data_IF_971035877030
#
_entry.id   IF_971035877030
#
_cell.length_a   1.000
_cell.length_b   1.000
_cell.length_c   1.000
_cell.angle_alpha   90.00
_cell.angle_beta   90.00
_cell.angle_gamma   90.00
#
_symmetry.space_group_name_H-M   'P 1'
#
loop_
_entity.id
_entity.type
_entity.pdbx_description
1 polymer ?
#
# COMPACT_ATOMS: atom_id res chain seq x y z
N UNK A 1 13.08 -26.18 2.23
CA UNK A 1 13.92 -25.78 3.12
C UNK A 1 13.20 -26.96 4.17
N UNK A 2 13.75 -27.37 5.37
CA UNK A 2 13.24 -28.32 6.01
C UNK A 2 11.76 -28.02 7.12
N UNK A 3 11.34 -26.40 6.90
CA UNK A 3 10.11 -25.72 7.43
C UNK A 3 9.28 -25.48 6.59
N UNK A 4 9.90 -25.56 5.33
CA UNK A 4 8.56 -25.32 4.39
C UNK A 4 7.32 -25.79 4.68
N UNK A 5 6.19 -25.37 4.64
CA UNK A 5 4.74 -25.77 4.35
C UNK A 5 4.83 -26.66 3.38
N UNK A 6 4.17 -27.99 3.87
CA UNK A 6 3.82 -29.34 2.93
C UNK A 6 2.36 -29.08 2.38
N UNK A 7 1.47 -28.36 3.17
CA UNK A 7 -0.27 -28.38 2.23
C UNK A 7 -0.79 -27.02 3.07
N UNK A 8 -1.59 -27.25 2.36
CA UNK A 8 -2.67 -26.00 3.32
C UNK A 8 -3.98 -26.82 3.66
N UNK A 9 -4.22 -26.74 4.90
CA UNK A 9 -5.18 -27.88 5.83
C UNK A 9 -6.73 -28.29 4.92
N UNK A 10 -6.56 -29.18 4.55
CA UNK A 10 -8.12 -30.20 3.40
C UNK A 10 -8.08 -29.34 2.15
N UNK A 11 -6.84 -28.44 2.00
CA UNK A 11 -7.26 -27.59 0.31
C UNK A 11 -5.38 -28.22 -0.34
N UNK A 12 -5.22 -28.64 -0.57
CA UNK A 12 -3.53 -29.33 -1.27
C UNK A 12 -3.87 -28.94 -2.65
N UNK A 13 -4.95 -28.52 -3.37
CA UNK A 13 -5.58 -28.02 -4.78
C UNK A 13 -4.43 -26.61 -4.93
N UNK A 14 -5.59 -25.68 -3.70
CA UNK A 14 -5.00 -24.39 -3.66
C UNK A 14 -3.28 -24.10 -3.28
N UNK A 15 -2.75 -24.79 -2.93
CA UNK A 15 -1.52 -24.85 -2.06
C UNK A 15 -0.22 -25.18 -3.52
N UNK A 16 -0.72 -26.26 -4.13
CA UNK A 16 -0.06 -25.90 -5.94
C UNK A 16 -0.62 -24.97 -6.79
N UNK A 17 -1.83 -24.46 -6.71
CA UNK A 17 -2.09 -23.68 -7.54
C UNK A 17 -1.48 -22.43 -6.93
N UNK A 18 -1.56 -21.64 -5.63
CA UNK A 18 -1.07 -20.30 -4.95
C UNK A 18 0.59 -20.18 -5.16
N UNK A 19 0.89 -21.77 -4.87
CA UNK A 19 3.04 -21.25 -4.74
C UNK A 19 2.97 -22.32 -5.81
N UNK A 20 2.60 -22.95 -6.73
CA UNK A 20 3.77 -23.50 -7.33
C UNK A 20 3.09 -23.56 -9.50
N UNK A 21 2.07 -23.25 -9.46
CA UNK A 21 1.63 -22.84 -10.51
C UNK A 21 2.31 -21.63 -11.17
N UNK A 22 2.43 -20.33 -10.57
CA UNK A 22 2.86 -19.76 -11.41
C UNK A 22 4.55 -19.44 -11.83
N UNK A 23 5.31 -19.66 -11.51
CA UNK A 23 6.39 -20.38 -11.90
C UNK A 23 7.30 -22.06 -11.56
N UNK A 24 7.23 -23.03 -12.82
CA UNK A 24 7.50 -24.41 -12.60
C UNK A 24 8.45 -24.54 -11.84
N UNK A 25 8.31 -25.44 -11.11
CA UNK A 25 9.71 -25.79 -10.27
C UNK A 25 10.50 -25.19 -9.02
N UNK A 26 9.25 -23.66 -9.31
CA UNK A 26 9.66 -22.88 -8.27
C UNK A 26 8.79 -22.49 -7.62
N UNK A 27 9.33 -22.40 -5.84
CA UNK A 27 7.77 -21.82 -4.50
C UNK A 27 7.91 -20.38 -5.07
N UNK A 28 6.76 -20.08 -5.07
CA UNK A 28 6.48 -18.47 -5.18
C UNK A 28 6.37 -18.02 -4.23
N UNK A 29 6.86 -17.12 -3.70
CA UNK A 29 6.74 -16.26 -2.54
C UNK A 29 5.83 -15.13 -2.50
N UNK A 30 5.51 -14.64 -3.70
CA UNK A 30 4.73 -13.60 -3.86
C UNK A 30 5.18 -12.12 -3.83
N UNK A 31 6.57 -12.18 -3.05
CA UNK A 31 6.72 -11.47 -2.95
C UNK A 31 7.77 -10.42 -4.22
N UNK A 32 8.01 -9.43 -4.36
CA UNK A 32 8.95 -8.52 -5.59
C UNK A 32 10.30 -8.52 -4.82
N UNK A 33 11.89 -8.77 -5.77
CA UNK A 33 12.77 -8.68 -4.85
C UNK A 33 13.94 -7.55 -6.22
N UNK A 34 14.67 -7.24 -5.81
CA UNK A 34 15.89 -6.92 -6.75
C UNK A 34 17.35 -7.13 -6.30
N UNK A 35 17.93 -7.66 -6.89
CA UNK A 35 19.17 -8.40 -6.48
C UNK A 35 20.42 -6.67 -7.16
N UNK A 36 20.81 -6.25 -5.88
CA UNK A 36 21.80 -5.51 -6.55
C UNK A 36 23.25 -6.12 -7.05
N UNK A 37 24.54 -5.28 -7.44
CA UNK A 37 25.65 -5.63 -7.77
C UNK A 37 26.81 -6.18 -6.98
N UNK A 38 26.43 -6.26 -5.34
CA UNK A 38 26.82 -7.21 -4.65
C UNK A 38 26.10 -8.49 -4.37
N UNK A 39 25.10 -8.66 -5.32
CA UNK A 39 24.22 -9.98 -4.56
C UNK A 39 23.34 -9.88 -3.45
N UNK A 40 23.25 -8.77 -3.05
CA UNK A 40 22.34 -8.33 -2.18
C UNK A 40 20.86 -8.15 -2.21
N UNK A 41 19.96 -8.64 -1.42
CA UNK A 41 17.83 -9.04 -2.30
C UNK A 41 17.52 -7.89 -1.34
N UNK A 42 16.86 -6.88 -1.80
CA UNK A 42 16.14 -6.03 -2.00
C UNK A 42 14.63 -6.35 -2.01
N UNK A 43 13.99 -6.64 -0.89
CA UNK A 43 12.63 -7.00 -1.05
C UNK A 43 11.49 -5.57 -1.04
N UNK A 44 11.07 -5.60 -2.23
CA UNK A 44 9.81 -4.75 -2.78
C UNK A 44 8.78 -4.36 -2.68
N UNK A 45 8.13 -5.51 -1.62
CA UNK A 45 7.06 -5.59 -1.14
C UNK A 45 6.16 -6.74 -2.04
N UNK A 46 4.93 -6.79 -1.61
CA UNK A 46 4.01 -7.63 -2.54
C UNK A 46 3.93 -7.41 -3.94
N UNK A 47 4.01 -8.46 -4.58
CA UNK A 47 3.67 -8.21 -5.90
C UNK A 47 2.07 -7.77 -6.39
N UNK A 48 1.14 -8.41 -5.39
CA UNK A 48 -0.52 -7.99 -5.95
C UNK A 48 -0.67 -6.66 -5.47
N UNK A 49 0.48 -5.77 -4.69
CA UNK A 49 0.48 -4.38 -4.05
C UNK A 49 1.36 -3.63 -5.33
N UNK A 50 1.46 -3.90 -6.37
CA UNK A 50 2.26 -3.26 -7.70
C UNK A 50 1.39 -2.70 -8.38
N UNK A 51 1.15 -1.13 -8.39
CA UNK A 51 0.26 -0.29 -8.46
C UNK A 51 0.76 0.18 -10.66
N UNK A 52 0.20 0.22 -11.33
CA UNK A 52 0.18 0.81 -13.21
C UNK A 52 -0.40 1.72 -13.15
N UNK A 53 0.46 2.49 -13.08
CA UNK A 53 0.24 4.32 -13.34
C UNK A 53 0.72 4.52 -14.65
N UNK A 54 -0.32 4.63 -15.80
CA UNK A 54 0.02 5.00 -16.96
C UNK A 54 1.44 3.94 -17.92
N UNK A 55 1.19 3.01 -17.06
CA UNK A 55 2.15 1.64 -18.07
C UNK A 55 3.27 1.77 -17.10
N UNK A 56 3.52 1.98 -16.23
CA UNK A 56 4.70 2.30 -15.11
C UNK A 56 4.38 1.46 -13.84
N UNK A 57 5.01 0.82 -13.38
CA UNK A 57 5.08 -0.39 -12.19
C UNK A 57 5.72 0.12 -11.35
N UNK A 58 4.78 0.62 -9.84
CA UNK A 58 5.14 1.45 -9.13
C UNK A 58 4.45 0.62 -7.65
N UNK A 59 5.89 0.18 -7.18
CA UNK A 59 5.62 -0.40 -5.59
C UNK A 59 4.86 0.37 -5.30
N UNK A 60 4.19 0.19 -4.28
CA UNK A 60 3.63 1.22 -2.97
C UNK A 60 4.67 1.18 -1.45
N UNK A 61 5.40 -0.13 -1.65
CA UNK A 61 6.01 -0.04 -0.25
C UNK A 61 7.32 1.16 -0.35
N UNK A 62 8.10 1.22 -1.69
CA UNK A 62 8.69 2.14 -2.68
C UNK A 62 8.22 3.89 -2.12
N UNK A 63 6.79 3.81 -2.55
CA UNK A 63 6.17 5.24 -2.16
C UNK A 63 6.27 5.76 -0.30
N UNK A 64 5.25 4.70 0.53
CA UNK A 64 5.80 4.36 1.19
C UNK A 64 6.74 4.92 2.56
N UNK A 65 8.22 4.14 1.85
CA UNK A 65 9.64 4.33 2.20
C UNK A 65 9.99 5.64 2.20
N UNK A 66 9.27 6.15 0.60
CA UNK A 66 10.02 7.67 0.41
C UNK A 66 9.14 8.80 1.32
N UNK A 67 7.85 8.27 1.77
CA UNK A 67 6.98 9.34 2.56
C UNK A 67 7.41 8.87 3.81
N UNK A 68 7.75 8.21 4.01
CA UNK A 68 8.06 7.68 5.84
C UNK A 68 9.69 8.13 6.02
N UNK A 69 10.65 8.63 4.99
CA UNK A 69 11.81 9.09 5.24
C UNK A 69 11.57 10.39 5.45
N UNK A 70 10.36 11.05 5.29
CA UNK A 70 10.40 12.48 5.53
C UNK A 70 10.68 12.93 7.15
N UNK A 71 10.81 13.94 8.20
CA UNK A 71 10.90 13.70 8.90
C UNK A 71 9.53 13.75 10.05
N UNK A 72 8.64 14.26 9.37
CA UNK A 72 7.47 14.58 9.81
C UNK A 72 6.03 13.20 9.76
N UNK A 73 6.78 12.58 9.10
CA UNK A 73 5.92 11.62 8.91
C UNK A 73 5.88 9.90 9.90
N UNK A 74 5.46 9.37 10.67
CA UNK A 74 5.03 8.76 11.25
C UNK A 74 4.89 7.19 10.52
N UNK A 75 3.84 6.95 9.43
CA UNK A 75 3.49 5.95 9.10
C UNK A 75 2.49 6.34 7.64
N UNK A 76 2.54 5.65 6.79
CA UNK A 76 2.64 5.52 5.43
C UNK A 76 1.80 4.56 4.76
N UNK A 77 0.66 4.77 3.84
CA UNK A 77 0.06 3.39 3.38
C UNK A 77 -0.14 3.79 2.04
N UNK A 78 0.07 3.49 0.96
CA UNK A 78 -0.11 3.66 -0.46
C UNK A 78 -1.09 2.74 -0.80
N UNK A 79 -2.33 3.16 -1.32
CA UNK A 79 -3.12 2.36 -2.64
C UNK A 79 -3.59 2.90 -3.88
N UNK A 80 -4.08 2.05 -4.59
CA UNK A 80 -4.17 2.52 -5.99
C UNK A 80 -5.65 2.32 -6.29
N UNK A 81 -5.81 3.93 -6.77
CA UNK A 81 -7.37 4.42 -7.08
C UNK A 81 -7.15 4.05 -8.82
N UNK A 82 -8.86 3.39 -9.30
CA UNK A 82 -8.93 3.79 -11.06
C UNK A 82 -8.58 4.96 -11.45
N UNK A 83 -7.96 5.47 -12.33
CA UNK A 83 -8.45 6.15 -12.79
C UNK A 83 -8.68 5.91 -14.45
N UNK A 84 -9.56 6.44 -14.98
CA UNK A 84 -9.71 6.78 -16.45
C UNK A 84 -9.03 6.98 -17.79
N UNK A 85 -7.69 8.23 -17.38
CA UNK A 85 -6.75 7.93 -17.97
C UNK A 85 -5.21 7.51 -17.93
N UNK A 86 -5.27 7.61 -16.63
CA UNK A 86 -4.10 6.78 -16.08
C UNK A 86 -4.35 5.40 -16.26
N UNK A 87 -5.42 4.68 -16.06
CA UNK A 87 -5.28 3.06 -15.24
C UNK A 87 -5.15 3.06 -14.23
N UNK A 88 -4.55 3.72 -13.34
CA UNK A 88 -4.63 3.88 -12.01
C UNK A 88 -3.69 5.12 -11.36
N UNK A 89 -4.12 5.52 -10.42
CA UNK A 89 -3.23 6.71 -9.55
C UNK A 89 -3.26 6.31 -8.11
N UNK A 90 -2.19 6.88 -7.82
CA UNK A 90 -1.39 6.47 -6.23
C UNK A 90 -2.54 7.44 -5.39
N UNK A 91 -2.85 6.60 -4.59
CA UNK A 91 -3.25 7.21 -3.04
C UNK A 91 -2.97 6.99 -1.63
N UNK A 92 -2.11 8.52 -1.23
CA UNK A 92 -1.90 7.89 0.42
C UNK A 92 -2.03 8.56 1.26
N UNK A 93 -2.17 7.97 2.38
CA UNK A 93 -2.84 8.09 3.46
C UNK A 93 -1.87 7.72 4.54
N UNK A 94 -1.34 9.65 5.38
CA UNK A 94 -0.06 9.86 6.07
C UNK A 94 -0.31 9.96 7.68
N UNK A 95 0.02 8.72 8.42
CA UNK A 95 0.04 9.49 10.30
C UNK A 95 1.49 10.72 10.12
N UNK A 96 1.03 11.34 11.14
CA UNK A 96 1.97 12.64 11.32
C UNK A 96 2.90 11.81 12.52
N UNK A 97 3.66 12.43 12.68
CA UNK A 97 4.24 12.88 14.26
C UNK A 97 4.05 13.65 15.53
N UNK A 98 3.81 12.85 16.47
CA UNK A 98 2.72 13.79 17.43
C UNK A 98 3.02 14.93 17.63
N UNK A 99 2.58 16.35 17.45
CA UNK A 99 2.80 17.54 17.21
C UNK A 99 2.79 18.01 15.89
N UNK A 100 2.86 17.44 14.56
CA UNK A 100 2.63 18.03 13.77
C UNK A 100 1.24 18.40 13.45
N UNK A 101 0.57 19.54 12.21
CA UNK A 101 -1.06 19.47 12.19
C UNK A 101 -0.85 19.14 10.80
N UNK A 102 -1.93 18.39 10.03
CA UNK A 102 -2.09 18.25 8.64
C UNK A 102 -2.52 19.74 8.50
N UNK A 103 -1.63 20.21 6.99
CA UNK A 103 -1.67 21.15 5.81
C UNK A 103 -2.37 21.52 4.54
N UNK A 104 -2.39 22.10 4.09
CA UNK A 104 -2.47 21.39 2.24
C UNK A 104 -0.71 22.27 2.55
N UNK A 105 0.03 22.80 3.05
CA UNK A 105 1.20 23.07 2.41
C UNK A 105 2.33 21.66 2.77
N UNK A 106 1.88 21.16 3.81
CA UNK A 106 2.42 19.83 4.27
C UNK A 106 2.24 18.71 3.01
N UNK A 107 1.28 18.88 2.59
CA UNK A 107 0.66 17.68 1.77
C UNK A 107 1.32 18.04 0.40
N UNK A 108 1.74 19.36 0.04
CA UNK A 108 2.62 19.39 -1.04
C UNK A 108 4.13 19.31 -0.87
N UNK A 109 4.44 19.67 0.25
CA UNK A 109 5.63 19.26 1.01
C UNK A 109 6.01 18.07 0.43
N UNK A 110 5.12 16.88 0.87
CA UNK A 110 5.54 15.55 1.26
C UNK A 110 5.52 14.55 -0.02
N UNK A 111 4.41 15.64 -1.29
CA UNK A 111 4.27 15.36 -2.63
C UNK A 111 5.82 15.53 -3.61
N UNK A 112 6.03 16.52 -2.83
CA UNK A 112 7.29 16.97 -3.49
C UNK A 112 8.75 16.54 -2.97
N UNK A 113 8.45 15.77 -1.50
CA UNK A 113 9.45 14.88 -0.96
C UNK A 113 8.94 13.78 -2.25
N UNK A 114 8.13 13.16 -2.11
CA UNK A 114 8.74 11.86 -3.11
C UNK A 114 8.71 12.01 -4.44
N UNK A 115 8.14 13.04 -5.00
CA UNK A 115 8.84 13.30 -5.87
C UNK A 115 10.78 13.74 -6.56
N UNK A 116 11.57 14.15 -5.63
CA UNK A 116 12.59 13.70 -5.65
C UNK A 116 13.29 12.27 -5.15
N UNK A 117 12.42 12.03 -4.18
CA UNK A 117 12.92 10.68 -3.91
C UNK A 117 12.90 9.37 -4.85
N UNK A 118 11.56 9.74 -5.68
CA UNK A 118 11.58 8.22 -6.67
C UNK A 118 11.68 9.08 -7.98
N UNK A 119 10.87 10.22 -8.03
CA UNK A 119 10.56 10.56 -9.09
C UNK A 119 8.93 11.42 -9.59
N UNK A 120 8.66 12.03 -10.55
CA UNK A 120 7.54 12.56 -10.74
C UNK A 120 6.39 11.74 -10.61
N UNK A 121 6.82 10.28 -11.73
CA UNK A 121 5.34 9.32 -11.82
C UNK A 121 5.56 8.66 -10.58
N UNK A 122 5.64 8.77 -9.61
CA UNK A 122 5.56 8.06 -8.08
C UNK A 122 4.75 8.76 -6.99
N UNK A 123 4.90 10.36 -7.85
CA UNK A 123 3.95 11.08 -6.45
C UNK A 123 2.72 10.94 -6.19
N UNK A 124 2.24 10.84 -5.01
CA UNK A 124 0.68 10.46 -5.11
C UNK A 124 -0.35 11.45 -5.48
N UNK A 125 -1.24 10.92 -6.11
CA UNK A 125 -2.23 12.17 -7.01
C UNK A 125 -3.11 12.74 -5.77
N UNK A 126 -3.53 11.67 -4.80
CA UNK A 126 -4.41 12.12 -3.77
C UNK A 126 -3.05 11.80 -2.26
N UNK A 127 -2.86 12.89 -1.43
CA UNK A 127 -2.51 12.50 0.07
C UNK A 127 -3.14 13.70 1.07
N UNK A 128 -3.05 12.16 2.08
CA UNK A 128 -4.41 12.60 2.95
C UNK A 128 -3.64 11.87 4.59
N UNK A 129 -3.76 13.59 5.50
CA UNK A 129 -3.29 13.23 6.85
C UNK A 129 -4.40 12.42 8.01
N UNK A 130 -3.80 11.36 8.29
CA UNK A 130 -4.73 10.69 8.93
C UNK A 130 -4.45 10.19 10.46
N UNK A 131 -5.20 10.37 11.33
CA UNK A 131 -4.77 10.12 12.92
C UNK A 131 -4.40 8.23 12.96
N UNK A 132 -4.43 7.45 11.78
CA UNK A 132 -4.38 6.17 12.25
C UNK A 132 -4.58 5.51 10.97
N UNK A 133 -4.07 4.40 10.44
CA UNK A 133 -3.87 3.37 9.59
C UNK A 133 -5.03 2.21 10.03
N UNK A 134 -6.14 1.15 9.19
CA UNK A 134 -6.53 0.18 9.70
C UNK A 134 -5.27 -0.67 9.42
N UNK A 135 -5.35 -1.47 10.95
CA UNK A 135 -4.18 -2.36 10.89
C UNK A 135 -4.82 -3.77 11.65
N UNK A 136 -4.18 -4.72 11.28
CA UNK A 136 -4.36 -6.03 12.05
C UNK A 136 -3.34 -5.97 13.44
N UNK A 137 -3.98 -7.22 14.63
CA UNK A 137 -3.56 -6.96 15.95
C UNK A 137 -1.89 -6.82 16.25
N UNK A 138 -1.14 -7.47 15.07
CA UNK A 138 -0.09 -7.86 14.57
C UNK A 138 0.56 -6.50 14.33
N UNK A 139 -0.12 -5.05 14.06
CA UNK A 139 0.71 -3.91 13.64
C UNK A 139 0.75 -4.10 11.90
N UNK A 140 0.06 -4.99 11.12
CA UNK A 140 0.05 -5.06 9.71
C UNK A 140 -0.79 -4.05 8.82
N UNK A 141 -0.64 -3.50 8.44
CA UNK A 141 -1.56 -2.10 7.79
C UNK A 141 -2.14 -2.97 6.81
N UNK A 142 -3.46 -2.96 6.76
CA UNK A 142 -4.14 -3.55 5.96
C UNK A 142 -4.77 -3.33 4.84
N UNK A 143 -3.74 -2.83 3.68
CA UNK A 143 -3.75 -1.85 2.74
C UNK A 143 -5.38 -2.56 1.69
N UNK A 144 -5.53 -3.58 1.83
CA UNK A 144 -7.09 -4.24 1.10
C UNK A 144 -7.78 -3.67 1.53
N UNK A 145 -7.77 -3.24 3.19
CA UNK A 145 -9.59 -2.40 3.30
C UNK A 145 -9.45 -1.10 2.99
N UNK A 146 -8.21 -0.58 2.63
CA UNK A 146 -8.22 0.88 1.98
C UNK A 146 -8.50 0.75 0.55
N UNK A 147 -7.51 -0.14 0.05
CA UNK A 147 -8.26 -0.50 -1.34
C UNK A 147 -8.95 -0.41 -1.71
N UNK A 148 -10.00 -1.04 -1.11
CA UNK A 148 -11.21 -1.03 -1.10
C UNK A 148 -12.35 -0.61 -0.67
N UNK A 149 -12.14 0.49 -0.03
CA UNK A 149 -12.57 1.83 0.22
C UNK A 149 -12.84 3.01 -0.61
N UNK A 150 -11.49 3.04 -1.36
CA UNK A 150 -10.56 3.77 -2.12
C UNK A 150 -11.82 3.70 -3.24
N UNK A 151 -11.59 2.31 -3.87
CA UNK A 151 -12.28 1.84 -5.16
C UNK A 151 -13.79 1.46 -4.59
N UNK A 152 -14.61 2.18 -3.68
CA UNK A 152 -16.04 1.72 -3.53
C UNK A 152 -16.66 0.17 -3.79
N UNK A 153 -15.52 -0.74 -3.20
CA UNK A 153 -15.89 -1.89 -3.30
C UNK A 153 -15.92 -2.47 -1.64
N UNK A 154 -16.88 -3.61 -1.43
CA UNK A 154 -16.91 -4.21 -0.12
C UNK A 154 -15.39 -4.32 0.42
N UNK A 155 -15.06 -4.13 1.90
CA UNK A 155 -14.57 -4.47 2.69
C UNK A 155 -13.87 -5.71 2.93
N UNK A 156 -15.15 -6.58 3.28
CA UNK A 156 -14.99 -7.93 3.76
C UNK A 156 -14.66 -8.26 4.96
N UNK A 157 -13.90 -9.05 5.60
CA UNK A 157 -13.97 -9.63 6.70
C UNK A 157 -12.48 -9.10 7.58
N UNK A 158 -13.39 -8.04 8.35
CA UNK A 158 -12.41 -7.01 9.24
C UNK A 158 -12.13 -7.78 10.64
N UNK A 159 -12.78 -8.54 11.16
CA UNK A 159 -12.55 -9.38 12.57
C UNK A 159 -10.78 -9.13 12.69
N UNK A 160 -9.85 -8.93 12.53
CA UNK A 160 -8.76 -9.14 12.48
C UNK A 160 -7.71 -7.33 12.74
N UNK A 161 -8.78 -6.82 12.51
CA UNK A 161 -8.69 -5.00 12.92
C UNK A 161 -8.49 -5.07 14.35
N UNK A 162 -7.34 -4.26 14.36
CA UNK A 162 -6.94 -3.84 16.41
C UNK A 162 -7.97 -2.83 16.41
N UNK A 163 -8.66 -1.74 15.56
CA UNK A 163 -9.18 -0.85 15.78
C UNK A 163 -10.43 -0.71 14.94
N UNK A 164 -11.34 -0.82 15.02
CA UNK A 164 -12.54 -0.70 13.56
C UNK A 164 -12.50 0.84 13.31
N UNK A 165 -12.39 1.18 13.97
CA UNK A 165 -12.69 3.33 14.48
C UNK A 165 -11.29 3.88 12.72
N UNK A 166 -10.08 2.84 12.58
CA UNK A 166 -9.16 3.43 11.50
C UNK A 166 -9.98 3.31 10.71
N UNK A 167 -11.20 2.53 9.89
CA UNK A 167 -11.61 2.58 8.67
C UNK A 167 -12.57 3.80 8.64
N UNK A 168 -13.38 4.50 9.59
CA UNK A 168 -14.23 5.40 9.33
C UNK A 168 -12.81 6.94 9.23
N UNK A 169 -12.01 6.64 9.96
CA UNK A 169 -10.90 7.44 9.49
C UNK A 169 -10.64 7.79 7.61
N UNK A 170 -10.24 6.49 7.12
CA UNK A 170 -10.33 6.24 5.66
C UNK A 170 -11.49 6.73 4.51
N UNK A 171 -12.66 6.42 5.45
CA UNK A 171 -13.99 7.21 5.03
C UNK A 171 -14.27 8.71 5.34
N UNK A 172 -14.25 8.91 6.26
CA UNK A 172 -13.72 10.85 6.24
C UNK A 172 -12.94 11.56 5.00
N UNK A 173 -12.50 10.56 4.87
CA UNK A 173 -11.39 10.99 3.22
C UNK A 173 -11.71 11.13 2.39
N UNK A 174 -12.88 9.85 2.07
CA UNK A 174 -13.64 9.88 0.66
C UNK A 174 -14.82 11.13 0.54
N UNK A 175 -15.31 11.38 1.50
CA UNK A 175 -16.19 12.44 1.60
C UNK A 175 -15.56 13.57 1.39
N UNK A 176 -14.48 13.60 2.40
CA UNK A 176 -13.64 15.50 1.61
C UNK A 176 -13.28 15.59 -0.02
N UNK A 177 -13.08 14.83 -0.96
CA UNK A 177 -12.59 14.30 -1.53
C UNK A 177 -13.48 14.57 -2.90
N UNK A 178 -14.35 13.91 -2.72
CA UNK A 178 -15.72 13.89 -3.86
C UNK A 178 -16.51 15.49 -3.27
N UNK A 179 -16.59 15.98 -2.30
CA UNK A 179 -17.14 17.21 -2.41
C UNK A 179 -15.99 17.89 -2.90
N UNK A 180 -14.53 17.86 -3.22
CA UNK A 180 -14.22 18.98 -3.77
C UNK A 180 -14.03 18.91 -5.00
N UNK A 181 -14.78 17.88 -5.48
CA UNK A 181 -14.59 17.53 -7.00
C UNK A 181 -16.29 18.29 -7.49
N UNK A 182 -16.90 18.79 -6.97
CA UNK A 182 -18.69 18.88 -6.92
C UNK A 182 -18.15 20.50 -6.61
#
# INVERSE_FOLDING_TARGET
WPAMLTTLYKDSARYQQVYWSQIPGKYFTGDGARVDEDGCFWLMGRIDDVINVAGHRIGTMEVESALVSHPKVAEAAVVGRPDPLKGQVLIAYVVLKGGEAGSDSLRQELREHVRREIGAIAAPEGLYITDKLPKTRSGKIMRRVIRSLVSGQEIGDTTTLEDPGAVDEVRKWLAEVETRKS
#
